data_IF_130633808878
#
_entry.id   IF_130633808878
#
_cell.length_a   1.000
_cell.length_b   1.000
_cell.length_c   1.000
_cell.angle_alpha   90.00
_cell.angle_beta   90.00
_cell.angle_gamma   90.00
#
_symmetry.space_group_name_H-M   'P 1'
#
loop_
_entity.id
_entity.type
_entity.pdbx_description
1 polymer ?
#
# COMPACT_ATOMS: atom_id res chain seq x y z
N UNK A 1 22.87 -10.89 -22.05
CA UNK A 1 22.78 -9.36 -21.15
C UNK A 1 23.02 -9.35 -19.92
N UNK A 2 24.10 -9.14 -19.00
CA UNK A 2 24.09 -9.26 -17.35
C UNK A 2 23.07 -8.47 -16.76
N UNK A 3 21.85 -8.14 -16.83
CA UNK A 3 21.12 -6.57 -16.29
C UNK A 3 21.32 -6.71 -14.72
N UNK A 4 21.39 -5.56 -14.25
CA UNK A 4 21.35 -5.90 -12.45
C UNK A 4 19.92 -6.07 -12.12
N UNK A 5 20.17 -6.73 -10.32
CA UNK A 5 19.32 -7.04 -10.15
C UNK A 5 18.09 -6.29 -10.13
N UNK A 6 18.06 -4.54 -9.86
CA UNK A 6 17.33 -3.44 -9.99
C UNK A 6 16.38 -3.70 -11.12
N UNK A 7 17.38 -3.46 -12.78
CA UNK A 7 16.78 -4.34 -13.59
C UNK A 7 16.16 -5.67 -13.91
N UNK A 8 16.30 -6.25 -13.58
CA UNK A 8 15.46 -7.64 -13.78
C UNK A 8 14.16 -7.46 -12.62
N UNK A 9 14.04 -7.28 -11.77
CA UNK A 9 12.75 -6.81 -10.81
C UNK A 9 11.77 -5.37 -11.29
N UNK A 10 12.80 -4.99 -12.02
CA UNK A 10 11.84 -3.78 -12.65
C UNK A 10 10.63 -4.08 -14.10
N UNK A 11 11.99 -4.59 -15.14
CA UNK A 11 11.34 -5.14 -16.43
C UNK A 11 9.38 -5.38 -16.13
N UNK A 12 9.89 -6.76 -15.25
CA UNK A 12 7.95 -7.54 -15.06
C UNK A 12 7.77 -6.34 -14.55
N UNK A 13 7.91 -5.30 -13.72
CA UNK A 13 6.86 -4.43 -12.72
C UNK A 13 6.39 -3.67 -13.89
N UNK A 14 7.24 -3.20 -14.86
CA UNK A 14 6.72 -2.24 -15.89
C UNK A 14 5.76 -2.57 -16.94
N UNK A 15 5.91 -4.13 -16.92
CA UNK A 15 5.10 -4.90 -17.93
C UNK A 15 3.80 -4.99 -17.40
N UNK A 16 3.87 -5.37 -16.65
CA UNK A 16 2.54 -5.84 -15.35
C UNK A 16 1.38 -4.61 -15.26
N UNK A 17 2.05 -3.29 -15.07
CA UNK A 17 1.74 -1.98 -14.78
C UNK A 17 1.45 -0.92 -16.07
N UNK A 18 2.06 -1.49 -17.10
CA UNK A 18 2.29 -1.02 -18.38
C UNK A 18 0.85 -0.92 -18.85
N UNK A 19 0.25 -0.09 -19.81
CA UNK A 19 -0.45 0.43 -20.54
C UNK A 19 -2.02 1.17 -19.81
N UNK A 20 -1.75 2.12 -18.92
CA UNK A 20 -2.73 3.00 -18.62
C UNK A 20 -4.64 1.47 -18.42
N UNK A 21 -4.33 0.06 -17.59
CA UNK A 21 -6.08 -0.08 -16.71
C UNK A 21 -6.46 1.34 -16.50
N UNK A 22 -8.12 1.12 -17.41
CA UNK A 22 -9.13 2.25 -16.41
C UNK A 22 -8.75 2.42 -15.73
N UNK A 23 -9.66 3.72 -15.22
CA UNK A 23 -9.23 4.22 -13.67
C UNK A 23 -7.55 4.03 -12.88
N UNK A 24 -6.95 3.27 -13.49
CA UNK A 24 -5.32 3.02 -12.83
C UNK A 24 -4.86 4.61 -13.40
N UNK A 25 -4.99 5.16 -13.74
CA UNK A 25 -4.36 6.85 -14.18
C UNK A 25 -4.86 7.98 -13.03
N UNK A 26 -5.35 7.37 -11.95
CA UNK A 26 -5.49 8.18 -10.86
C UNK A 26 -4.43 8.24 -9.75
N UNK A 27 -3.85 9.38 -9.43
CA UNK A 27 -2.72 9.46 -8.81
C UNK A 27 -2.92 8.01 -7.35
N UNK A 28 -4.14 8.29 -6.93
CA UNK A 28 -4.84 7.74 -6.07
C UNK A 28 -4.52 6.01 -6.01
N UNK A 29 -4.25 5.38 -7.31
CA UNK A 29 -3.86 4.25 -7.45
C UNK A 29 -2.25 3.91 -7.17
N UNK A 30 -1.88 4.83 -7.80
CA UNK A 30 -0.16 4.54 -7.53
C UNK A 30 0.31 4.86 -6.36
N UNK A 31 -0.38 5.82 -5.09
CA UNK A 31 -0.47 6.32 -3.79
C UNK A 31 -0.71 5.00 -3.15
N UNK A 32 -2.08 4.74 -3.27
CA UNK A 32 -2.60 3.16 -2.61
C UNK A 32 -1.47 1.97 -3.03
N UNK A 33 -1.09 1.50 -4.02
CA UNK A 33 -0.09 0.35 -4.35
C UNK A 33 1.65 0.92 -3.26
N UNK A 34 1.93 2.30 -3.52
CA UNK A 34 3.26 2.41 -2.71
C UNK A 34 2.74 2.19 -1.00
N UNK A 35 2.17 2.28 -0.84
CA UNK A 35 1.08 1.72 0.90
C UNK A 35 0.87 0.45 0.99
N UNK A 36 -0.10 -0.18 0.26
CA UNK A 36 -0.17 -1.27 0.17
C UNK A 36 0.81 -2.45 0.20
N UNK A 37 2.00 -2.17 -0.55
CA UNK A 37 2.94 -2.93 -0.81
C UNK A 37 4.25 -3.16 0.37
N UNK A 38 4.57 -4.39 0.80
CA UNK A 38 4.93 -4.71 1.64
C UNK A 38 6.88 -4.94 1.05
N UNK A 39 6.88 -5.61 -0.57
CA UNK A 39 7.89 -6.01 -1.16
C UNK A 39 7.64 -5.01 -2.48
N UNK A 40 8.84 -4.76 -3.17
CA UNK A 40 10.03 -4.31 -2.71
C UNK A 40 9.95 -3.32 -1.69
N UNK A 41 11.11 -2.81 -1.09
CA UNK A 41 11.09 -1.89 -0.07
C UNK A 41 10.71 -0.36 -0.83
N UNK A 42 9.59 0.18 -0.04
CA UNK A 42 9.16 1.68 0.04
C UNK A 42 10.00 2.31 -1.19
N UNK A 43 11.29 2.59 -0.80
CA UNK A 43 12.41 3.70 -1.68
C UNK A 43 12.10 3.08 -3.47
N UNK A 44 12.77 1.42 -3.34
CA UNK A 44 12.77 0.70 -4.47
C UNK A 44 11.00 0.96 -5.62
N UNK A 45 10.20 0.47 -4.51
CA UNK A 45 8.81 0.81 -5.38
C UNK A 45 8.62 2.09 -6.05
N UNK A 46 8.73 3.04 -5.31
CA UNK A 46 8.45 4.10 -5.77
C UNK A 46 9.46 4.49 -6.98
N UNK A 47 11.22 4.29 -7.16
CA UNK A 47 11.26 4.46 -8.68
C UNK A 47 10.84 3.70 -9.57
N UNK A 48 9.92 2.22 -9.44
CA UNK A 48 9.40 1.54 -9.62
C UNK A 48 8.16 2.50 -10.35
N UNK A 49 7.43 2.98 -9.80
CA UNK A 49 6.44 3.45 -10.14
C UNK A 49 6.61 4.84 -10.91
N UNK A 50 8.11 5.45 -11.00
CA UNK A 50 8.22 6.32 -11.56
C UNK A 50 8.80 6.18 -12.64
N UNK A 51 9.37 4.73 -12.83
CA UNK A 51 9.68 4.53 -14.25
C UNK A 51 8.16 4.12 -15.25
N UNK A 52 6.95 3.19 -14.40
CA UNK A 52 6.02 3.33 -15.34
C UNK A 52 5.39 4.74 -15.58
N UNK A 53 5.41 5.60 -14.85
CA UNK A 53 4.41 6.90 -15.05
C UNK A 53 5.51 7.64 -16.59
N UNK A 54 6.83 7.61 -16.10
CA UNK A 54 7.91 7.58 -17.52
C UNK A 54 7.22 6.87 -18.41
N UNK A 55 7.19 5.84 -18.45
CA UNK A 55 6.89 4.71 -19.97
C UNK A 55 5.68 5.09 -19.99
N UNK A 56 4.54 5.73 -19.54
CA UNK A 56 3.12 5.94 -20.08
C UNK A 56 2.68 7.12 -20.52
N UNK A 57 3.97 8.25 -20.06
CA UNK A 57 4.32 9.66 -20.51
C UNK A 57 3.03 10.72 -19.98
N UNK A 58 2.77 10.42 -18.60
CA UNK A 58 2.13 11.00 -17.98
C UNK A 58 2.50 12.15 -17.22
N UNK A 59 3.19 12.98 -17.49
CA UNK A 59 4.29 13.83 -17.09
C UNK A 59 3.67 14.50 -15.57
N UNK A 60 2.25 14.83 -15.56
CA UNK A 60 1.49 15.37 -14.66
C UNK A 60 1.06 14.31 -13.59
N UNK A 61 0.76 13.27 -13.86
CA UNK A 61 0.98 12.72 -12.64
C UNK A 61 2.19 11.98 -11.89
N UNK A 62 3.01 12.05 -12.76
CA UNK A 62 4.66 11.76 -12.33
C UNK A 62 5.06 13.04 -11.34
N UNK A 63 4.84 14.22 -11.76
CA UNK A 63 5.18 15.52 -11.07
C UNK A 63 4.28 15.50 -9.64
N UNK A 64 2.93 14.78 -9.30
CA UNK A 64 2.10 14.61 -8.61
C UNK A 64 2.85 14.14 -7.19
N UNK A 65 3.36 12.33 -7.98
CA UNK A 65 3.63 11.55 -7.30
C UNK A 65 4.71 12.10 -6.43
N UNK A 66 5.49 12.38 -7.51
CA UNK A 66 6.65 12.74 -6.55
C UNK A 66 6.48 13.74 -5.56
N UNK A 67 5.89 14.70 -5.62
CA UNK A 67 5.53 15.51 -4.47
C UNK A 67 4.62 15.38 -3.55
N UNK A 68 3.50 13.82 -3.28
CA UNK A 68 3.46 13.08 -2.51
C UNK A 68 4.30 12.72 -1.54
N UNK A 69 3.59 13.25 -0.36
CA UNK A 69 4.50 12.46 0.82
C UNK A 69 3.76 12.09 1.55
N UNK A 70 4.19 10.35 1.53
CA UNK A 70 3.07 9.31 1.77
C UNK A 70 3.28 8.94 3.10
N UNK A 71 2.33 9.50 3.67
CA UNK A 71 1.61 9.72 5.30
C UNK A 71 2.29 8.54 6.30
N UNK A 72 2.63 8.76 7.09
CA UNK A 72 2.92 7.37 7.98
C UNK A 72 1.92 6.39 8.65
N UNK A 73 1.71 5.93 8.60
CA UNK A 73 0.44 4.45 9.08
C UNK A 73 0.83 4.94 10.68
N UNK A 74 -0.32 5.35 11.48
CA UNK A 74 -0.48 5.43 12.91
C UNK A 74 -0.60 4.47 13.59
N UNK A 75 -0.61 3.07 13.30
CA UNK A 75 -0.62 1.90 13.86
C UNK A 75 0.15 1.10 13.78
N UNK A 76 0.93 0.60 14.84
CA UNK A 76 2.24 -0.61 15.28
C UNK A 76 1.63 -1.74 15.40
N UNK A 77 2.21 -3.08 15.35
CA UNK A 77 2.24 -4.02 15.51
C UNK A 77 2.25 -4.23 17.17
N UNK A 78 3.03 -3.19 17.66
CA UNK A 78 2.52 -3.22 19.61
C UNK A 78 1.63 -3.54 19.37
N UNK A 79 0.80 -2.40 19.11
CA UNK A 79 -0.82 -1.51 19.69
C UNK A 79 -1.46 -2.84 19.51
N UNK A 80 -1.37 -3.73 18.28
CA UNK A 80 -1.89 -4.87 18.43
C UNK A 80 -1.93 -5.50 19.27
N UNK A 81 -0.61 -6.24 19.57
CA UNK A 81 -0.07 -7.19 20.63
C UNK A 81 -0.96 -6.58 21.84
N UNK A 82 -1.34 -5.32 22.62
CA UNK A 82 -1.76 -4.91 23.82
C UNK A 82 -2.60 -5.49 23.51
N UNK A 83 -3.61 -5.34 22.34
CA UNK A 83 -5.29 -5.41 22.47
C UNK A 83 -5.30 -7.07 22.35
N UNK A 84 -4.13 -7.70 22.79
CA UNK A 84 -4.71 -9.25 22.05
C UNK A 84 -4.97 -9.94 21.26
N UNK A 85 -3.86 -9.23 20.02
CA UNK A 85 -4.52 -9.63 18.61
C UNK A 85 -2.72 -10.36 18.42
N UNK A 86 -2.49 -11.63 17.88
CA UNK A 86 -1.52 -12.31 18.34
C UNK A 86 -1.23 -13.15 16.95
N UNK A 87 -0.07 -13.09 16.38
CA UNK A 87 0.16 -14.55 15.08
C UNK A 87 -0.34 -13.74 13.96
N UNK A 88 -0.97 -14.44 12.70
CA UNK A 88 -1.19 -14.51 11.91
C UNK A 88 -2.50 -13.32 12.03
N UNK A 89 -3.25 -13.26 12.31
CA UNK A 89 -4.53 -12.14 12.96
C UNK A 89 -3.67 -10.60 12.81
N UNK A 90 -2.32 -10.66 13.34
CA UNK A 90 -2.24 -9.14 13.59
C UNK A 90 -1.90 -8.58 11.68
N UNK A 91 -1.41 -9.82 10.93
CA UNK A 91 -0.82 -9.37 9.63
C UNK A 91 -2.56 -8.83 9.11
N UNK A 92 -3.54 -10.05 9.32
CA UNK A 92 -4.85 -9.58 8.89
C UNK A 92 -5.28 -8.34 8.97
N UNK A 93 -5.20 -8.44 10.26
CA UNK A 93 -5.50 -7.17 11.19
C UNK A 93 -5.48 -5.78 10.37
N UNK A 94 -3.91 -6.03 10.25
CA UNK A 94 -2.96 -4.67 9.68
C UNK A 94 -3.24 -4.19 8.62
N UNK A 95 -3.41 -5.59 7.79
CA UNK A 95 -3.98 -4.82 6.66
C UNK A 95 -5.03 -4.08 6.34
N UNK A 96 -6.01 -4.94 6.93
CA UNK A 96 -7.17 -4.40 7.05
C UNK A 96 -7.79 -2.80 7.39
N UNK A 97 -6.98 -2.86 8.43
CA UNK A 97 -6.81 -1.13 8.70
C UNK A 97 -5.93 -0.04 7.64
N UNK A 98 -5.32 -1.15 7.06
CA UNK A 98 -4.60 0.04 6.10
C UNK A 98 -5.59 0.41 4.73
N UNK A 99 -6.24 -0.65 4.50
CA UNK A 99 -7.68 -0.83 3.83
C UNK A 99 -8.57 0.52 4.04
N UNK A 100 -8.80 0.34 5.33
CA UNK A 100 -9.74 1.50 5.55
C UNK A 100 -9.31 2.73 6.13
N UNK A 101 -7.86 2.88 6.47
CA UNK A 101 -6.89 4.01 6.36
C UNK A 101 -7.15 4.77 4.77
N UNK A 102 -6.33 4.18 4.02
CA UNK A 102 -6.86 4.19 2.30
C UNK A 102 -7.50 4.76 1.41
N UNK A 103 -8.75 4.01 1.96
CA UNK A 103 -10.84 4.70 1.58
C UNK A 103 -10.75 5.77 2.58
N UNK A 104 -10.34 5.98 3.71
CA UNK A 104 -10.54 7.16 4.46
C UNK A 104 -9.82 8.49 3.85
N UNK A 105 -8.86 8.29 3.08
CA UNK A 105 -7.80 9.43 2.00
C UNK A 105 -6.77 9.49 3.39
N UNK A 106 -6.27 9.17 4.45
CA UNK A 106 -5.12 9.06 5.01
C UNK A 106 -5.38 9.84 6.53
N UNK A 107 -6.72 10.22 6.61
CA UNK A 107 -7.19 11.52 7.71
C UNK A 107 -7.13 10.93 9.01
N UNK A 108 -7.40 9.42 8.83
CA UNK A 108 -8.12 8.85 10.35
C UNK A 108 -6.42 8.29 11.11
N UNK A 109 -6.72 9.02 12.32
CA UNK A 109 -5.84 8.62 13.36
C UNK A 109 -5.69 7.52 13.97
N UNK A 110 -4.54 7.41 15.06
CA UNK A 110 -4.10 5.76 15.85
C UNK A 110 -5.14 5.71 16.56
N UNK A 111 -6.15 6.61 17.41
CA UNK A 111 -7.65 6.05 17.79
C UNK A 111 -8.64 5.36 17.28
N UNK A 112 -8.77 6.35 15.91
CA UNK A 112 -9.69 5.84 15.15
C UNK A 112 -9.70 4.73 14.70
N UNK A 113 -8.38 4.43 13.97
CA UNK A 113 -8.56 3.03 13.77
C UNK A 113 -8.15 1.33 14.82
N UNK A 114 -7.97 2.01 16.04
CA UNK A 114 -8.05 1.47 16.93
C UNK A 114 -9.00 1.01 17.66
N UNK A 115 -10.08 2.28 17.30
CA UNK A 115 -11.81 1.92 17.87
C UNK A 115 -12.57 1.08 16.59
N UNK A 116 -12.38 0.91 15.30
CA UNK A 116 -12.41 -0.04 14.14
C UNK A 116 -11.62 -1.55 14.81
N UNK A 117 -10.84 -1.93 15.47
CA UNK A 117 -10.58 -3.10 15.61
C UNK A 117 -11.24 -4.60 16.52
N UNK A 118 -12.39 -4.00 17.24
CA UNK A 118 -13.07 -5.06 17.35
C UNK A 118 -14.22 -5.47 16.53
N UNK A 119 -14.39 -4.42 15.55
CA UNK A 119 -15.10 -4.86 14.59
C UNK A 119 -14.57 -5.87 13.17
N UNK A 120 -13.60 -5.20 12.86
CA UNK A 120 -12.26 -5.96 12.14
C UNK A 120 -12.01 -7.56 12.70
N UNK A 121 -11.67 -7.82 13.82
CA UNK A 121 -11.89 -8.51 14.32
C UNK A 121 -12.94 -9.50 14.36
N UNK A 122 -14.25 -8.87 14.52
CA UNK A 122 -15.35 -9.70 14.37
C UNK A 122 -15.60 -10.23 12.54
N UNK A 123 -15.20 -9.66 12.23
CA UNK A 123 -15.18 -9.93 10.21
C UNK A 123 -14.47 -10.88 10.18
N UNK A 124 -13.01 -11.09 10.56
CA UNK A 124 -12.06 -12.09 10.11
C UNK A 124 -12.22 -12.79 10.91
N UNK A 125 -12.92 -12.86 12.16
CA UNK A 125 -13.60 -14.64 12.97
C UNK A 125 -14.20 -15.07 12.15
N UNK A 126 -13.54 -15.96 10.91
CA UNK A 126 -14.99 -17.15 10.64
C UNK A 126 -15.77 -17.92 11.40
N UNK A 127 -17.21 -17.93 10.72
CA UNK A 127 -18.11 -18.49 11.26
C UNK A 127 -17.36 -19.92 11.53
N UNK A 128 -17.63 -20.06 12.90
CA UNK A 128 -17.41 -21.29 13.59
C UNK A 128 -18.58 -21.99 13.15
N UNK A 129 -17.60 -23.86 12.19
CA UNK A 129 -18.31 -24.50 11.64
C UNK A 129 -18.48 -26.10 12.59
#
# INVERSE_FOLDING_TARGET
MRLSVFERDLCPFVINHRGGKGDSGSIRHYEELLLMSYQPPRAILQQYIEEVLKYNGDVQLLEAFKNFDPPKFPVNGHMLMERQIKGKQITLVMKTLKERWIQAGYQLTQDELLKMLPEIKAELSPPQK
#
